data_IF_637784820795
#
_entry.id   IF_637784820795
#
_cell.length_a   1.000
_cell.length_b   1.000
_cell.length_c   1.000
_cell.angle_alpha   90.00
_cell.angle_beta   90.00
_cell.angle_gamma   90.00
#
_symmetry.space_group_name_H-M   'P 1'
#
loop_
_entity.id
_entity.type
_entity.pdbx_description
1 polymer ?
#
# COMPACT_ATOMS: atom_id res chain seq x y z
N UNK A 1 -3.50 -15.35 9.99
CA UNK A 1 -4.71 -15.83 9.35
C UNK A 1 -4.22 -17.04 8.56
N UNK A 2 -3.34 -16.85 7.40
CA UNK A 2 -2.83 -17.37 6.22
C UNK A 2 -2.06 -18.66 6.79
N UNK A 3 -1.20 -18.06 7.52
CA UNK A 3 -0.51 -19.51 8.16
C UNK A 3 -1.70 -20.50 8.98
N UNK A 4 -2.66 -20.29 9.24
CA UNK A 4 -3.47 -20.88 9.99
C UNK A 4 -4.63 -22.32 9.14
N UNK A 5 -4.61 -21.15 8.23
CA UNK A 5 -5.14 -21.79 6.35
C UNK A 5 -4.40 -22.87 5.91
N UNK A 6 -2.81 -22.78 5.57
CA UNK A 6 -2.16 -23.23 5.31
C UNK A 6 -1.89 -25.01 6.23
N UNK A 7 -1.79 -24.69 7.47
CA UNK A 7 -1.93 -25.65 8.18
C UNK A 7 -3.18 -26.61 8.29
N UNK A 8 -4.12 -25.84 8.17
CA UNK A 8 -5.54 -26.68 8.41
C UNK A 8 -6.09 -27.39 6.91
N UNK A 9 -5.33 -26.81 6.03
CA UNK A 9 -5.52 -27.41 4.42
C UNK A 9 -6.99 -27.17 3.79
N UNK A 10 -7.96 -25.65 4.91
CA UNK A 10 -9.13 -25.49 4.65
C UNK A 10 -9.06 -24.41 3.18
N UNK A 11 -9.50 -24.81 1.86
CA UNK A 11 -9.10 -23.89 0.87
C UNK A 11 -9.85 -22.30 1.09
N UNK A 12 -11.18 -22.55 2.04
CA UNK A 12 -11.75 -21.70 1.91
C UNK A 12 -10.85 -20.37 2.64
N UNK A 13 -10.35 -20.55 3.90
CA UNK A 13 -9.75 -19.99 4.87
C UNK A 13 -8.47 -19.28 4.33
N UNK A 14 -7.64 -19.89 3.36
CA UNK A 14 -6.74 -19.48 2.20
C UNK A 14 -7.32 -18.50 0.88
N UNK A 15 -8.54 -18.71 0.59
CA UNK A 15 -8.78 -17.50 -0.26
C UNK A 15 -9.11 -16.59 0.47
N UNK A 16 -9.89 -16.31 1.59
CA UNK A 16 -9.87 -15.39 2.68
C UNK A 16 -8.89 -14.65 3.09
N UNK A 17 -8.29 -15.15 3.73
CA UNK A 17 -7.18 -14.60 4.22
C UNK A 17 -5.69 -13.75 3.02
N UNK A 18 -6.13 -14.53 1.35
CA UNK A 18 -5.53 -13.77 0.51
C UNK A 18 -6.33 -12.70 -0.05
N UNK A 19 -7.49 -12.56 0.20
CA UNK A 19 -8.52 -11.37 -0.13
C UNK A 19 -7.91 -10.36 0.33
N UNK A 20 -8.16 -10.60 2.02
CA UNK A 20 -7.45 -9.55 3.25
C UNK A 20 -6.25 -9.04 2.94
N UNK A 21 -5.38 -9.62 2.02
CA UNK A 21 -4.25 -9.22 1.80
C UNK A 21 -3.91 -8.39 1.16
N UNK A 22 -5.07 -8.80 -0.04
CA UNK A 22 -4.93 -7.37 -1.06
C UNK A 22 -5.84 -6.38 -0.66
N UNK A 23 -6.95 -6.06 0.23
CA UNK A 23 -7.57 -4.99 0.72
C UNK A 23 -6.73 -4.43 1.44
N UNK A 24 -5.72 -4.83 2.23
CA UNK A 24 -4.38 -4.51 2.94
C UNK A 24 -3.66 -3.96 2.36
N UNK A 25 -3.49 -3.98 0.86
CA UNK A 25 -2.24 -3.63 -0.08
C UNK A 25 -3.21 -1.81 -0.37
N UNK A 26 -4.42 -2.00 -0.80
CA UNK A 26 -5.48 -0.73 -1.19
C UNK A 26 -5.54 -0.15 -0.10
N UNK A 27 -5.88 -0.34 0.99
CA UNK A 27 -5.84 0.78 2.17
C UNK A 27 -4.55 1.06 2.41
N UNK A 28 -3.46 0.54 2.38
CA UNK A 28 -2.52 1.28 2.29
C UNK A 28 -1.98 2.42 1.20
N UNK A 29 -2.53 2.81 -0.01
CA UNK A 29 -2.73 3.21 -0.97
C UNK A 29 -3.16 4.83 -0.29
N UNK A 30 -4.41 4.53 0.32
CA UNK A 30 -5.91 5.57 1.03
C UNK A 30 -5.30 5.64 1.74
N UNK A 31 -4.13 5.21 3.08
CA UNK A 31 -3.73 5.94 3.65
C UNK A 31 -2.35 6.76 3.54
N UNK A 32 -1.88 6.34 2.62
CA UNK A 32 -0.70 7.01 2.33
C UNK A 32 -1.14 8.65 1.73
N UNK A 33 -1.78 8.23 -0.03
CA UNK A 33 -2.64 9.51 0.00
C UNK A 33 -3.39 10.53 0.92
N UNK A 34 -3.64 10.35 2.28
CA UNK A 34 -4.33 11.15 3.21
C UNK A 34 -3.61 10.84 4.39
N UNK A 35 -2.14 11.16 4.55
CA UNK A 35 -1.19 10.88 5.34
C UNK A 35 -0.46 12.08 5.27
N UNK A 36 -0.26 12.60 3.79
CA UNK A 36 0.41 13.80 3.17
C UNK A 36 -0.39 14.93 3.70
N UNK A 37 -1.66 15.05 3.41
CA UNK A 37 -2.62 16.35 3.99
C UNK A 37 -2.65 16.62 5.79
N UNK A 38 -2.16 15.56 6.40
CA UNK A 38 -2.40 15.19 7.76
C UNK A 38 -0.89 15.64 8.17
N UNK A 39 0.42 15.28 7.31
CA UNK A 39 1.78 16.29 7.67
C UNK A 39 1.29 17.24 7.17
N UNK A 40 0.81 18.41 6.20
CA UNK A 40 1.10 19.39 6.62
C UNK A 40 0.01 20.64 6.69
N UNK A 41 -1.12 19.65 7.48
CA UNK A 41 -1.94 20.34 8.58
C UNK A 41 -1.34 20.67 9.73
N UNK A 42 -0.61 19.44 10.55
CA UNK A 42 0.30 19.44 11.92
C UNK A 42 1.68 19.90 12.14
N UNK A 43 2.31 19.98 10.80
CA UNK A 43 3.86 20.48 11.06
C UNK A 43 4.06 21.83 11.01
N UNK A 44 3.35 23.26 11.13
CA UNK A 44 3.74 23.68 11.65
C UNK A 44 2.87 24.38 13.21
N UNK A 45 2.15 23.13 13.69
CA UNK A 45 1.90 23.62 15.05
C UNK A 45 3.00 23.46 16.03
N UNK A 46 3.05 24.41 17.51
CA UNK A 46 3.24 24.61 18.13
C UNK A 46 3.22 22.97 18.83
N UNK A 47 4.31 22.10 19.34
CA UNK A 47 4.50 20.83 20.03
C UNK A 47 4.66 19.51 19.38
N UNK A 48 4.45 19.77 18.08
CA UNK A 48 5.04 19.08 16.94
C UNK A 48 6.05 18.80 16.54
N UNK A 49 6.77 17.72 16.21
CA UNK A 49 7.88 17.68 16.31
C UNK A 49 8.08 17.43 14.35
N UNK A 50 8.13 17.85 13.25
CA UNK A 50 7.48 18.20 11.73
C UNK A 50 8.78 17.34 11.59
N UNK A 51 10.13 17.04 12.00
CA UNK A 51 11.11 16.35 11.29
C UNK A 51 10.48 14.25 12.06
N UNK A 52 10.10 14.26 13.01
CA UNK A 52 9.43 13.28 13.63
C UNK A 52 8.37 12.53 12.59
N UNK A 53 7.48 13.55 12.69
CA UNK A 53 6.21 13.46 11.47
C UNK A 53 6.76 13.24 9.76
N UNK A 54 7.45 13.75 9.28
CA UNK A 54 8.53 13.46 7.93
C UNK A 54 8.62 11.94 8.37
N UNK A 55 9.81 11.66 9.16
CA UNK A 55 10.06 10.11 9.25
C UNK A 55 9.07 9.28 9.30
N UNK A 56 7.97 9.54 9.88
CA UNK A 56 6.80 8.89 9.54
C UNK A 56 6.00 8.21 8.51
N UNK A 57 6.20 9.65 7.52
CA UNK A 57 5.75 9.81 6.27
C UNK A 57 6.52 8.84 5.49
N UNK A 58 7.89 8.93 5.17
CA UNK A 58 8.32 8.21 4.83
C UNK A 58 9.05 6.81 5.20
N UNK A 59 8.28 6.02 6.25
CA UNK A 59 8.06 4.90 6.75
C UNK A 59 7.05 4.55 6.03
N UNK A 60 6.06 4.96 6.22
CA UNK A 60 4.66 4.38 5.65
C UNK A 60 4.97 4.58 4.48
N UNK A 61 4.80 5.28 3.65
CA UNK A 61 5.54 5.53 2.13
C UNK A 61 6.40 3.42 2.10
N UNK A 62 7.58 3.18 2.48
CA UNK A 62 8.18 1.99 2.33
C UNK A 62 6.79 0.88 2.75
N UNK A 63 6.24 1.19 4.06
CA UNK A 63 5.47 0.45 4.39
C UNK A 63 4.10 -0.15 3.40
N UNK A 64 4.03 0.82 2.33
CA UNK A 64 2.42 0.99 1.82
C UNK A 64 3.51 0.05 0.09
N UNK A 65 4.30 0.10 0.03
CA UNK A 65 5.16 -0.44 -0.97
C UNK A 65 5.26 -1.54 -0.56
N UNK A 66 5.75 -2.08 0.50
CA UNK A 66 5.56 -3.42 1.13
C UNK A 66 3.97 -4.13 0.85
N UNK A 67 3.55 -3.89 1.48
CA UNK A 67 1.83 -4.27 1.50
C UNK A 67 1.33 -3.91 0.00
N UNK A 68 1.81 -2.99 -1.11
CA UNK A 68 1.85 -3.43 -2.20
C UNK A 68 1.91 -4.61 -2.96
N UNK A 69 3.14 -5.18 -2.78
CA UNK A 69 3.96 -5.87 -3.59
C UNK A 69 3.05 -7.59 -2.92
N UNK A 70 3.30 -7.30 -1.34
CA UNK A 70 2.45 -8.59 -0.62
C UNK A 70 1.09 -8.35 -1.51
N UNK A 71 -0.03 -7.57 -0.97
CA UNK A 71 -1.25 -7.68 -2.22
C UNK A 71 -1.03 -8.13 -3.33
N UNK A 72 -0.45 -7.52 -4.21
CA UNK A 72 -0.13 -8.13 -5.55
C UNK A 72 0.29 -9.95 -5.70
N UNK A 73 1.31 -10.07 -5.24
CA UNK A 73 1.31 -11.15 -4.97
C UNK A 73 0.14 -11.95 -4.37
N UNK A 74 -0.49 -11.82 -3.56
CA UNK A 74 -1.52 -12.69 -2.82
C UNK A 74 -3.01 -12.73 -3.63
N UNK A 75 -2.79 -11.52 -4.89
CA UNK A 75 -3.68 -11.73 -5.82
C UNK A 75 -3.61 -12.29 -6.89
N UNK A 76 -2.48 -12.41 -7.34
CA UNK A 76 -1.75 -13.07 -8.10
C UNK A 76 -2.19 -14.96 -7.56
N UNK A 77 -1.68 -15.57 -6.34
CA UNK A 77 -1.70 -16.94 -6.09
C UNK A 77 -3.40 -17.01 -5.75
N UNK A 78 -4.38 -15.80 -5.33
CA UNK A 78 -5.57 -16.09 -5.37
C UNK A 78 -6.13 -16.47 -7.17
N UNK A 79 -5.79 -15.63 -7.79
CA UNK A 79 -6.20 -15.40 -8.75
C UNK A 79 -5.76 -16.96 -9.52
N UNK A 80 -4.95 -18.13 -9.47
CA UNK A 80 -3.67 -18.77 -9.83
C UNK A 80 -4.63 -19.86 -9.26
N UNK A 81 -5.59 -20.05 -7.91
CA UNK A 81 -6.07 -21.22 -7.20
C UNK A 81 -7.46 -21.04 -7.96
N UNK A 82 -8.14 -20.09 -8.19
CA UNK A 82 -9.67 -20.08 -8.80
C UNK A 82 -9.24 -20.55 -10.70
N UNK A 83 -8.53 -20.55 -10.89
CA UNK A 83 -8.25 -20.99 -12.47
C UNK A 83 -9.17 -20.51 -13.20
N UNK A 84 -9.58 -19.19 -13.12
CA UNK A 84 -10.46 -18.39 -14.03
C UNK A 84 -9.91 -17.84 -15.42
N UNK A 85 -10.47 -18.09 -15.87
CA UNK A 85 -10.49 -17.81 -17.83
C UNK A 85 -10.83 -16.23 -17.91
N UNK A 86 -11.25 -15.35 -16.63
CA UNK A 86 -11.62 -14.40 -17.51
C UNK A 86 -11.64 -12.88 -16.53
N UNK A 87 -10.43 -13.25 -15.34
CA UNK A 87 -10.33 -11.88 -14.73
C UNK A 87 -8.45 -11.93 -15.02
N UNK A 88 -7.64 -12.07 -16.31
CA UNK A 88 -7.03 -12.11 -16.51
C UNK A 88 -5.65 -10.63 -15.78
N UNK A 89 -6.80 -9.62 -16.50
CA UNK A 89 -6.48 -8.29 -16.50
C UNK A 89 -6.05 -7.06 -14.73
N UNK A 90 -6.91 -8.08 -14.35
CA UNK A 90 -7.75 -7.26 -12.50
C UNK A 90 -5.87 -7.14 -11.86
N UNK A 91 -4.77 -7.99 -11.82
CA UNK A 91 -3.38 -7.75 -11.74
C UNK A 91 -2.25 -7.30 -12.28
N UNK A 92 -3.25 -6.79 -13.49
CA UNK A 92 -2.34 -5.79 -14.28
C UNK A 92 -2.79 -4.16 -14.37
N UNK A 93 -4.44 -4.08 -14.02
CA UNK A 93 -5.10 -2.99 -13.53
C UNK A 93 -4.16 -2.50 -12.11
N UNK A 94 -4.06 -3.02 -11.36
CA UNK A 94 -3.14 -3.03 -9.79
C UNK A 94 -2.27 -2.43 -9.73
N UNK A 95 -1.58 -3.61 -10.50
CA UNK A 95 0.00 -3.02 -10.77
C UNK A 95 0.13 -1.54 -11.65
N UNK A 96 -0.71 -1.03 -12.90
CA UNK A 96 -0.60 0.08 -13.34
C UNK A 96 -1.15 1.05 -12.58
N UNK A 97 -2.09 1.36 -11.68
CA UNK A 97 -2.73 1.98 -10.64
C UNK A 97 -1.23 1.89 -9.06
N UNK A 98 -0.92 0.97 -8.96
CA UNK A 98 0.19 0.97 -7.92
C UNK A 98 1.23 1.95 -8.71
N UNK A 99 1.81 1.98 -9.58
CA UNK A 99 2.86 2.39 -10.38
C UNK A 99 2.81 3.93 -10.46
N UNK A 100 1.35 4.35 -11.10
CA UNK A 100 0.76 5.45 -11.17
C UNK A 100 1.02 6.51 -9.57
N UNK A 101 0.28 5.32 -8.57
CA UNK A 101 0.57 6.32 -6.90
C UNK A 101 1.81 6.25 -6.65
N UNK A 102 2.89 5.22 -6.85
CA UNK A 102 3.91 5.41 -6.69
C UNK A 102 5.01 6.86 -7.02
N UNK A 103 4.64 6.68 -8.78
CA UNK A 103 5.11 7.87 -9.54
C UNK A 103 4.20 9.31 -8.85
N UNK A 104 3.14 9.48 -8.77
CA UNK A 104 2.77 10.48 -8.01
C UNK A 104 3.18 11.28 -6.45
N UNK A 105 3.46 10.20 -5.67
CA UNK A 105 3.98 10.54 -4.25
C UNK A 105 5.88 10.70 -4.59
N UNK A 106 6.57 10.49 -5.34
CA UNK A 106 7.66 10.35 -5.52
C UNK A 106 8.24 11.98 -6.04
N UNK A 107 7.05 12.50 -6.98
CA UNK A 107 7.24 13.63 -7.54
C UNK A 107 6.86 14.95 -6.70
N UNK A 108 5.60 14.65 -5.31
CA UNK A 108 5.34 15.36 -4.63
C UNK A 108 6.59 15.80 -3.88
N UNK A 109 7.57 14.49 -3.11
CA UNK A 109 8.60 14.58 -2.16
C UNK A 109 9.55 14.81 -2.58
N UNK A 110 10.15 15.32 -4.14
CA UNK A 110 11.11 15.81 -4.70
C UNK A 110 10.82 17.59 -4.65
N UNK A 111 9.64 18.01 -4.48
CA UNK A 111 8.83 19.36 -4.50
C UNK A 111 9.23 19.81 -2.95
N UNK A 112 8.72 18.69 -2.12
CA UNK A 112 9.21 19.14 -0.82
C UNK A 112 10.58 19.45 -0.48
N UNK A 113 11.95 18.39 -0.86
CA UNK A 113 13.10 18.69 -1.03
C UNK A 113 13.44 19.75 -1.37
N UNK A 114 13.04 20.71 -2.71
CA UNK A 114 13.04 21.87 -3.26
C UNK A 114 12.92 22.96 -2.00
N UNK A 115 11.26 23.00 -1.95
CA UNK A 115 11.01 23.79 -0.96
C UNK A 115 11.20 24.05 0.50
N UNK A 116 11.98 22.63 0.82
CA UNK A 116 12.67 23.46 2.77
C UNK A 116 14.35 23.86 2.19
N UNK A 117 14.87 23.52 0.57
CA UNK A 117 16.36 23.41 0.81
C UNK A 117 16.49 25.39 0.62
N UNK A 118 15.30 25.90 0.52
CA UNK A 118 15.44 27.58 -0.02
C UNK A 118 14.52 28.43 1.46
#
# INVERSE_FOLDING_TARGET
MLLLALMRRQQKFAQTSLLVMVAAGLSGILANSTGEGAEEAVENLPGFSGSLIHQHEDAAYIGMIVLMIAGGLALLAWLWLQRAKGYRLLPIAIVTIAHCCIRRNDANRLQWRTNKAQ
#
